data_IF_508276849771
#
_entry.id   IF_508276849771
#
_cell.length_a   1.000
_cell.length_b   1.000
_cell.length_c   1.000
_cell.angle_alpha   90.00
_cell.angle_beta   90.00
_cell.angle_gamma   90.00
#
_symmetry.space_group_name_H-M   'P 1'
#
loop_
_entity.id
_entity.type
_entity.pdbx_description
1 polymer ?
#
# COMPACT_ATOMS: atom_id res chain seq x y z
N UNK A 1 -17.88 -8.45 21.30
CA UNK A 1 -16.38 -8.65 21.69
C UNK A 1 -15.79 -7.61 21.94
N UNK A 2 -14.96 -7.51 22.77
CA UNK A 2 -13.96 -6.21 23.30
C UNK A 2 -13.08 -6.19 22.58
N UNK A 3 -13.52 -5.47 21.28
CA UNK A 3 -12.83 -5.17 20.15
C UNK A 3 -11.41 -3.95 20.33
N UNK A 4 -11.48 -3.30 21.99
CA UNK A 4 -10.42 -2.01 22.12
C UNK A 4 -9.15 -2.53 21.84
N UNK A 5 -8.88 -4.16 21.96
CA UNK A 5 -7.16 -4.46 22.41
C UNK A 5 -6.98 -4.52 21.17
N UNK A 6 -7.79 -4.58 19.88
CA UNK A 6 -6.95 -4.78 18.65
C UNK A 6 -6.07 -3.54 18.41
N UNK A 7 -5.07 -4.26 17.55
CA UNK A 7 -3.64 -3.43 17.86
C UNK A 7 -4.32 -2.33 16.72
N UNK A 8 -4.92 -2.54 15.30
CA UNK A 8 -5.09 -1.51 14.58
C UNK A 8 -6.01 -0.75 15.00
N UNK A 9 -7.06 -0.68 16.07
CA UNK A 9 -8.14 -0.51 16.89
C UNK A 9 -7.61 0.54 17.78
N UNK A 10 -6.44 0.24 18.63
CA UNK A 10 -5.59 0.55 19.59
C UNK A 10 -4.75 1.82 19.04
N UNK A 11 -4.18 1.43 17.86
CA UNK A 11 -3.22 2.48 17.05
C UNK A 11 -4.02 3.52 16.30
N UNK A 12 -5.16 3.91 15.82
CA UNK A 12 -6.32 4.56 15.53
C UNK A 12 -6.47 5.15 16.80
N UNK A 13 -6.98 4.69 17.72
CA UNK A 13 -7.27 5.18 19.02
C UNK A 13 -6.38 6.24 19.49
N UNK A 14 -4.89 5.42 19.53
CA UNK A 14 -3.85 6.46 19.82
C UNK A 14 -3.46 7.59 19.14
N UNK A 15 -3.90 7.81 17.85
CA UNK A 15 -3.50 8.58 16.49
C UNK A 15 -4.63 10.24 16.72
N UNK A 16 -6.20 9.23 17.32
CA UNK A 16 -6.97 10.28 17.45
C UNK A 16 -6.84 11.26 18.91
N UNK A 17 -6.30 10.18 19.76
CA UNK A 17 -6.41 10.95 21.11
C UNK A 17 -5.00 11.90 20.83
N UNK A 18 -3.57 11.55 20.17
CA UNK A 18 -2.82 12.43 20.13
C UNK A 18 -2.86 13.55 19.56
N UNK A 19 -3.78 13.45 18.71
CA UNK A 19 -4.73 14.68 17.49
C UNK A 19 -4.74 15.54 18.48
N UNK A 20 -6.00 15.05 19.87
CA UNK A 20 -6.15 16.46 20.75
C UNK A 20 -8.00 15.83 20.98
N UNK A 21 -8.19 14.88 20.16
CA UNK A 21 -9.91 14.54 20.01
C UNK A 21 -9.99 13.76 21.33
N UNK A 22 -11.12 13.57 21.66
CA UNK A 22 -11.59 12.90 22.56
C UNK A 22 -12.64 11.66 22.30
N UNK A 23 -12.70 10.66 22.61
CA UNK A 23 -13.42 9.40 21.99
C UNK A 23 -14.62 8.82 23.09
N UNK A 24 -15.63 9.36 23.21
CA UNK A 24 -16.72 9.32 24.38
C UNK A 24 -17.57 7.64 23.92
N UNK A 25 -17.25 7.68 22.50
CA UNK A 25 -18.18 5.74 22.73
C UNK A 25 -17.77 5.08 21.32
N UNK A 26 -17.12 3.78 21.27
CA UNK A 26 -16.83 3.22 20.18
C UNK A 26 -17.22 1.60 20.56
N UNK A 27 -17.84 1.45 18.90
CA UNK A 27 -18.59 0.33 19.03
C UNK A 27 -18.28 -0.31 17.65
N UNK A 28 -18.18 -1.47 17.61
CA UNK A 28 -17.64 -2.39 16.11
C UNK A 28 -18.75 -2.43 15.90
N UNK A 29 -19.37 -2.22 14.69
CA UNK A 29 -20.64 -2.49 13.78
C UNK A 29 -20.18 -4.01 12.96
N UNK A 30 -18.90 -4.05 12.33
CA UNK A 30 -18.44 -5.00 11.72
C UNK A 30 -17.03 -5.45 11.97
N UNK A 31 -16.46 -6.57 11.65
CA UNK A 31 -15.28 -7.00 12.15
C UNK A 31 -14.94 -7.97 10.81
N UNK A 32 -14.25 -8.48 10.60
CA UNK A 32 -13.58 -9.49 9.73
C UNK A 32 -11.97 -9.83 10.30
N UNK A 33 -11.72 -11.21 10.05
CA UNK A 33 -10.79 -11.32 10.81
C UNK A 33 -9.82 -12.34 10.13
N UNK A 34 -8.64 -12.44 10.02
CA UNK A 34 -7.72 -13.25 8.90
C UNK A 34 -7.60 -14.76 9.17
N UNK A 35 -7.63 -15.69 8.64
CA UNK A 35 -7.92 -17.39 9.29
C UNK A 35 -6.73 -17.28 10.58
N UNK A 36 -5.82 -16.60 10.53
CA UNK A 36 -4.82 -16.67 12.06
C UNK A 36 -5.98 -16.00 13.03
N UNK A 37 -7.01 -15.47 12.95
CA UNK A 37 -7.57 -14.49 13.96
C UNK A 37 -7.23 -13.30 13.96
N UNK A 38 -6.15 -12.33 13.27
CA UNK A 38 -5.90 -11.17 13.49
C UNK A 38 -6.92 -10.02 12.52
N UNK A 39 -6.82 -9.02 12.95
CA UNK A 39 -8.12 -8.31 12.91
C UNK A 39 -7.79 -7.75 11.67
N UNK A 40 -8.46 -8.13 10.37
CA UNK A 40 -7.98 -7.45 9.16
C UNK A 40 -8.40 -6.23 8.71
N UNK A 41 -9.88 -6.45 8.87
CA UNK A 41 -10.89 -4.75 8.84
C UNK A 41 -11.95 -4.86 10.00
N UNK A 42 -12.14 -3.57 10.21
CA UNK A 42 -13.05 -3.36 11.08
C UNK A 42 -14.01 -2.51 10.75
N UNK A 43 -15.73 -1.90 10.65
CA UNK A 43 -16.64 -1.05 10.74
C UNK A 43 -16.93 -0.59 12.02
N UNK A 44 -16.41 0.75 12.42
CA UNK A 44 -16.53 1.08 13.98
C UNK A 44 -17.14 2.54 13.88
N UNK A 45 -18.41 2.43 14.54
CA UNK A 45 -19.14 3.36 15.05
C UNK A 45 -18.99 4.22 16.51
N UNK A 46 -18.18 5.42 16.58
CA UNK A 46 -17.68 6.40 17.25
C UNK A 46 -17.80 7.52 17.47
N UNK A 47 -18.71 7.95 18.64
CA UNK A 47 -18.88 9.45 19.08
C UNK A 47 -17.13 9.55 19.18
N UNK A 48 -16.55 10.51 18.73
CA UNK A 48 -15.48 11.23 18.46
C UNK A 48 -15.76 13.10 18.40
N UNK A 49 -14.59 13.71 19.52
CA UNK A 49 -15.18 15.25 19.87
C UNK A 49 -13.82 15.77 19.13
N UNK A 50 -13.75 16.68 18.30
CA UNK A 50 -12.11 17.53 18.17
C UNK A 50 -12.04 18.38 19.37
N UNK A 51 -10.66 19.23 20.03
CA UNK A 51 -10.18 20.25 20.38
C UNK A 51 -11.39 21.01 20.93
N UNK A 52 -12.55 21.41 20.07
CA UNK A 52 -13.67 22.86 20.21
C UNK A 52 -14.47 22.05 20.62
N UNK A 53 -14.71 20.67 20.78
CA UNK A 53 -15.99 19.91 21.25
C UNK A 53 -16.85 19.81 20.07
N UNK A 54 -16.92 19.56 18.93
CA UNK A 54 -17.09 19.73 17.29
C UNK A 54 -16.94 18.18 17.64
N UNK A 55 -18.89 17.71 17.07
CA UNK A 55 -18.83 16.00 16.71
C UNK A 55 -18.24 16.02 15.36
N UNK A 56 -17.51 14.59 15.49
CA UNK A 56 -16.95 14.04 13.92
C UNK A 56 -17.78 13.05 13.14
N UNK A 57 -17.73 12.69 11.91
CA UNK A 57 -18.27 11.84 11.51
C UNK A 57 -18.07 10.92 12.18
N UNK A 58 -19.04 9.46 12.45
CA UNK A 58 -19.39 8.27 13.35
C UNK A 58 -18.59 7.43 12.96
N UNK A 59 -18.33 7.14 11.48
CA UNK A 59 -18.24 6.37 11.45
C UNK A 59 -16.40 5.91 10.53
N UNK A 60 -15.72 5.19 11.27
CA UNK A 60 -14.10 5.07 10.50
C UNK A 60 -14.13 3.73 9.97
N UNK A 61 -13.66 3.14 8.72
CA UNK A 61 -12.96 1.95 8.38
C UNK A 61 -12.21 1.64 9.18
N UNK A 62 -11.72 0.60 9.47
CA UNK A 62 -10.08 0.31 10.03
C UNK A 62 -9.65 -0.57 9.15
N UNK A 63 -8.64 -0.57 8.49
CA UNK A 63 -7.57 -0.71 7.67
C UNK A 63 -6.18 -1.61 8.26
N UNK A 64 -5.69 -0.47 8.82
CA UNK A 64 -4.62 0.13 8.86
C UNK A 64 -3.72 0.55 8.05
N UNK A 65 -2.51 0.87 7.67
CA UNK A 65 -1.21 1.31 7.24
C UNK A 65 -0.95 0.14 6.02
N UNK A 66 -0.26 0.83 5.23
CA UNK A 66 0.41 -0.47 3.83
C UNK A 66 1.75 0.01 3.03
N UNK A 67 2.27 -0.56 2.66
CA UNK A 67 3.33 -0.18 1.44
C UNK A 67 3.15 -0.21 -0.01
N UNK A 68 3.40 0.46 -0.93
CA UNK A 68 3.65 0.63 -2.05
C UNK A 68 4.71 1.24 -2.81
N UNK A 69 5.11 0.10 -3.64
CA UNK A 69 6.62 0.33 -4.44
C UNK A 69 6.95 0.61 -5.51
N UNK A 70 7.34 1.65 -6.13
CA UNK A 70 7.63 1.71 -7.53
C UNK A 70 8.86 1.42 -8.07
N UNK A 71 8.75 0.28 -9.26
CA UNK A 71 10.37 -0.18 -9.03
C UNK A 71 10.29 -0.08 -10.54
N UNK A 72 11.44 0.69 -10.60
CA UNK A 72 11.69 1.11 -11.91
C UNK A 72 12.93 0.13 -12.54
N UNK A 73 13.05 -0.85 -13.61
CA UNK A 73 13.69 -2.02 -14.07
C UNK A 73 14.30 -1.73 -15.18
N UNK A 74 15.89 -1.61 -14.84
CA UNK A 74 16.44 -1.41 -16.28
C UNK A 74 17.36 -2.84 -16.86
N UNK A 75 17.12 -2.69 -18.05
CA UNK A 75 17.71 -3.76 -19.15
C UNK A 75 19.05 -3.73 -19.10
N UNK A 76 20.18 -4.46 -18.14
CA UNK A 76 21.26 -4.36 -18.05
C UNK A 76 21.81 -4.17 -20.09
N UNK A 77 21.43 -5.10 -20.76
CA UNK A 77 22.12 -5.07 -22.29
C UNK A 77 21.82 -4.15 -23.26
N UNK A 78 20.53 -3.17 -22.67
CA UNK A 78 19.82 -3.01 -24.00
C UNK A 78 19.70 -1.36 -23.53
N UNK A 79 19.72 -1.64 -22.21
CA UNK A 79 19.87 -0.24 -21.19
C UNK A 79 17.77 0.74 -21.36
N UNK A 80 17.61 -0.18 -21.66
CA UNK A 80 15.74 0.01 -21.50
C UNK A 80 15.38 -0.04 -20.36
N UNK A 81 14.05 0.68 -19.72
CA UNK A 81 13.65 1.46 -18.42
C UNK A 81 12.27 1.01 -18.89
N UNK A 82 11.42 0.22 -17.61
CA UNK A 82 10.00 0.33 -17.48
C UNK A 82 9.64 0.17 -16.25
N UNK A 83 8.42 0.48 -15.57
CA UNK A 83 8.14 -0.16 -14.52
C UNK A 83 7.65 -1.35 -14.39
N UNK A 84 7.52 -1.78 -13.03
CA UNK A 84 7.05 -3.22 -13.17
C UNK A 84 5.82 -2.65 -12.26
N UNK A 85 4.84 -3.09 -12.94
CA UNK A 85 3.20 -3.48 -12.61
C UNK A 85 2.25 -4.77 -12.46
N UNK A 86 1.89 -4.73 -11.87
CA UNK A 86 0.76 -5.55 -11.61
C UNK A 86 -0.37 -5.30 -11.88
N UNK A 87 -0.94 -6.23 -12.44
CA UNK A 87 -2.70 -6.18 -12.64
C UNK A 87 -3.60 -7.53 -11.49
N UNK A 88 -4.46 -6.84 -10.88
CA UNK A 88 -5.39 -7.55 -10.25
C UNK A 88 -6.91 -6.82 -10.17
N UNK A 89 -7.71 -7.61 -9.80
CA UNK A 89 -9.38 -7.61 -9.97
C UNK A 89 -9.45 -6.66 -8.37
N UNK A 90 -9.98 -5.82 -8.72
CA UNK A 90 -10.40 -4.99 -7.17
C UNK A 90 -12.19 -5.16 -6.73
N UNK A 91 -12.08 -5.46 -5.66
CA UNK A 91 -13.41 -5.34 -5.51
C UNK A 91 -14.35 -4.32 -5.15
N UNK A 92 -13.60 -3.00 -4.88
CA UNK A 92 -13.99 -1.50 -4.70
C UNK A 92 -14.44 -1.13 -6.17
N UNK A 93 -14.59 -1.86 -7.60
CA UNK A 93 -15.15 -0.98 -8.21
C UNK A 93 -15.22 -2.19 -9.61
N UNK A 94 -15.02 -3.71 -9.20
CA UNK A 94 -14.84 -4.52 -9.81
C UNK A 94 -14.17 -5.08 -11.14
N UNK A 95 -13.23 -3.64 -11.15
CA UNK A 95 -12.17 -3.83 -12.61
C UNK A 95 -10.96 -4.58 -12.33
N UNK A 96 -10.73 -4.99 -13.25
CA UNK A 96 -9.07 -5.61 -13.42
C UNK A 96 -8.22 -3.83 -13.21
N UNK A 97 -7.31 -3.53 -12.07
CA UNK A 97 -6.26 -2.25 -11.96
C UNK A 97 -5.28 -2.89 -12.19
N UNK A 98 -4.97 -1.93 -12.27
CA UNK A 98 -3.37 -1.65 -13.08
C UNK A 98 -2.48 -0.71 -11.80
N UNK A 99 -1.61 -1.53 -10.85
CA UNK A 99 -0.95 -1.36 -9.81
C UNK A 99 0.63 -1.58 -9.99
N UNK A 100 0.89 -0.89 -8.91
CA UNK A 100 2.39 -0.44 -8.10
C UNK A 100 1.79 -1.83 -7.14
N UNK A 101 3.22 -2.93 -6.85
CA UNK A 101 3.47 -3.58 -6.07
C UNK A 101 3.08 -3.21 -4.27
N UNK A 102 2.23 -3.67 -3.92
CA UNK A 102 1.60 -3.19 -2.21
C UNK A 102 0.81 -4.24 -1.66
N UNK A 103 1.18 -4.18 -0.12
CA UNK A 103 1.20 -4.88 0.59
C UNK A 103 0.33 -4.08 1.97
N UNK A 104 -0.25 -4.83 3.03
CA UNK A 104 -0.53 -4.17 3.81
C UNK A 104 -0.12 -4.05 5.10
N UNK A 105 0.87 -3.50 6.34
CA UNK A 105 1.35 -4.33 7.26
C UNK A 105 0.83 -4.64 8.64
N UNK A 106 1.15 -6.15 8.66
CA UNK A 106 0.75 -6.63 9.86
C UNK A 106 0.81 -5.59 11.13
N UNK A 107 -0.17 -5.44 12.03
CA UNK A 107 -0.19 -5.00 12.96
C UNK A 107 1.28 -5.48 14.40
N UNK A 108 2.04 -6.30 14.22
CA UNK A 108 2.79 -7.11 14.95
C UNK A 108 4.43 -6.49 14.42
N UNK A 109 4.50 -6.17 13.01
CA UNK A 109 5.15 -5.46 12.25
C UNK A 109 5.72 -4.48 12.22
N UNK A 110 6.48 -3.72 13.00
CA UNK A 110 7.06 -2.41 12.67
C UNK A 110 7.93 -1.88 12.05
N UNK A 111 8.30 -2.28 10.86
CA UNK A 111 8.96 -2.63 9.91
C UNK A 111 8.47 -2.66 8.46
N UNK A 112 7.66 -1.14 8.03
CA UNK A 112 7.54 -1.00 6.73
C UNK A 112 8.21 -1.24 5.43
N UNK A 113 9.23 -1.45 5.72
CA UNK A 113 10.37 -1.61 4.89
C UNK A 113 10.51 -3.00 4.66
N UNK A 114 10.61 -3.99 5.67
CA UNK A 114 10.64 -5.51 5.28
C UNK A 114 9.60 -5.89 4.78
N UNK A 115 8.47 -5.02 4.99
CA UNK A 115 6.80 -5.71 4.54
C UNK A 115 7.22 -4.97 2.71
N UNK A 116 7.78 -4.08 2.66
CA UNK A 116 7.63 -3.70 0.71
C UNK A 116 8.67 -4.50 0.58
N UNK A 117 9.57 -4.94 0.53
CA UNK A 117 10.82 -6.41 0.21
C UNK A 117 9.98 -7.54 -0.18
N UNK A 118 9.44 -7.67 0.95
CA UNK A 118 8.84 -9.14 1.03
C UNK A 118 7.36 -9.34 -0.07
N UNK A 119 6.71 -7.94 -0.33
CA UNK A 119 5.41 -7.76 -0.63
C UNK A 119 5.75 -7.78 -2.62
N UNK A 120 6.86 -6.96 -2.57
CA UNK A 120 7.45 -7.11 -3.80
C UNK A 120 7.72 -8.69 -4.43
N UNK A 121 8.45 -9.17 -3.36
CA UNK A 121 8.91 -10.29 -4.01
C UNK A 121 7.71 -11.55 -4.28
N UNK A 122 6.36 -11.44 -3.89
CA UNK A 122 5.49 -12.05 -3.33
C UNK A 122 4.36 -11.74 -4.95
N UNK A 123 4.68 -10.41 -5.13
CA UNK A 123 3.30 -10.59 -6.04
C UNK A 123 4.36 -10.26 -7.51
N UNK A 124 5.69 -10.24 -7.40
CA UNK A 124 5.89 -10.18 -8.76
C UNK A 124 6.85 -11.11 -9.08
N UNK A 125 8.03 -11.80 -8.19
CA UNK A 125 9.02 -12.85 -7.70
C UNK A 125 10.46 -12.08 -8.27
N UNK A 126 10.11 -10.58 -7.99
CA UNK A 126 11.81 -10.09 -7.98
C UNK A 126 12.41 -9.74 -6.45
N UNK A 127 13.47 -10.64 -5.96
CA UNK A 127 13.56 -10.90 -5.07
C UNK A 127 14.95 -9.64 -4.98
N UNK A 128 14.81 -8.63 -3.66
CA UNK A 128 15.65 -7.65 -3.15
C UNK A 128 15.93 -7.52 -2.14
N UNK A 129 16.40 -6.30 -1.49
CA UNK A 129 16.95 -6.00 -0.18
C UNK A 129 16.52 -4.66 0.50
N UNK A 130 16.31 -4.95 1.10
CA UNK A 130 16.00 -3.02 2.25
C UNK A 130 16.98 -2.33 1.71
N UNK A 131 18.09 -1.86 1.28
CA UNK A 131 19.02 -1.61 1.14
C UNK A 131 19.25 -0.82 -0.10
N UNK A 132 18.09 -1.50 -0.74
CA UNK A 132 17.82 -1.36 -2.38
C UNK A 132 16.41 -0.48 -2.51
N UNK A 133 15.66 -0.21 -1.42
CA UNK A 133 14.37 0.61 -1.33
C UNK A 133 14.78 1.85 -0.67
N UNK A 134 14.47 2.99 -1.36
CA UNK A 134 14.38 4.12 -0.53
C UNK A 134 12.86 4.89 -0.64
N UNK A 135 12.64 6.01 0.48
CA UNK A 135 11.62 6.41 0.75
C UNK A 135 11.53 7.14 -0.56
N UNK A 136 10.27 7.57 -0.83
CA UNK A 136 9.51 8.75 -1.98
C UNK A 136 9.22 9.89 -0.96
N UNK A 137 8.71 10.01 0.09
CA UNK A 137 8.29 10.47 0.82
C UNK A 137 8.76 10.35 2.74
N UNK A 138 8.98 11.63 3.58
CA UNK A 138 9.44 11.58 4.82
C UNK A 138 8.51 11.26 5.69
N UNK A 139 6.81 10.76 5.01
CA UNK A 139 5.97 10.38 6.51
C UNK A 139 5.17 9.88 5.05
N UNK A 140 4.08 8.67 5.98
CA UNK A 140 3.19 7.97 5.13
C UNK A 140 2.24 9.28 5.22
N UNK A 141 1.33 8.14 4.32
CA UNK A 141 -0.01 9.91 3.08
C UNK A 141 -0.97 8.61 3.51
N UNK A 142 -2.10 9.54 4.28
CA UNK A 142 -3.28 8.94 4.17
C UNK A 142 -4.63 8.96 2.91
N UNK A 143 -4.71 7.23 2.50
CA UNK A 143 -5.45 7.77 1.00
C UNK A 143 -7.15 7.89 1.01
N UNK A 144 -7.74 7.88 2.30
CA UNK A 144 -9.10 8.64 2.81
C UNK A 144 -9.41 8.91 3.54
N UNK A 145 -8.89 10.56 4.62
CA UNK A 145 -9.07 10.88 5.85
C UNK A 145 -10.73 11.09 6.45
N UNK A 146 -10.97 11.24 5.70
CA UNK A 146 -12.63 11.28 6.10
C UNK A 146 -13.09 10.04 6.42
N UNK A 147 -12.82 8.94 6.19
CA UNK A 147 -13.62 7.19 6.24
C UNK A 147 -12.66 5.95 6.49
N UNK A 148 -11.39 6.35 6.42
CA UNK A 148 -10.47 5.50 7.06
C UNK A 148 -9.29 5.95 7.25
N UNK A 149 -8.59 5.35 8.49
CA UNK A 149 -6.87 5.31 8.99
C UNK A 149 -6.09 4.77 7.76
N UNK A 150 -6.02 4.43 6.51
CA UNK A 150 -5.44 3.92 6.15
C UNK A 150 -4.39 5.11 5.50
N UNK A 151 -3.12 4.78 5.94
CA UNK A 151 -2.07 5.58 5.70
C UNK A 151 -0.85 4.61 4.56
N UNK A 152 -0.53 5.09 3.67
CA UNK A 152 0.68 4.52 2.78
C UNK A 152 1.77 4.99 2.83
N UNK A 153 3.11 4.01 3.32
CA UNK A 153 4.57 4.11 3.00
C UNK A 153 4.69 4.19 1.46
N UNK A 154 5.50 5.13 0.82
CA UNK A 154 5.86 4.99 -0.72
C UNK A 154 7.73 4.47 -0.85
N UNK A 155 7.70 3.41 -1.39
CA UNK A 155 9.31 3.07 -1.52
C UNK A 155 9.36 3.55 -3.05
N UNK A 156 10.38 3.38 -3.23
CA UNK A 156 11.01 3.36 -4.92
C UNK A 156 12.20 2.60 -4.83
N UNK A 157 12.23 1.61 -5.60
CA UNK A 157 13.61 1.16 -5.95
C UNK A 157 14.11 1.17 -7.66
N UNK A 158 15.18 0.71 -8.06
CA UNK A 158 16.06 0.97 -9.08
C UNK A 158 16.80 -0.47 -9.50
N UNK A 159 16.12 -1.60 -10.48
CA UNK A 159 16.64 -2.54 -10.53
C UNK A 159 17.41 -3.27 -11.55
N UNK A 160 18.78 -3.55 -11.89
CA UNK A 160 18.84 -3.91 -13.35
C UNK A 160 19.08 -5.15 -13.27
N UNK A 161 18.69 -5.46 -14.42
CA UNK A 161 17.64 -7.44 -14.74
C UNK A 161 18.51 -7.84 -16.14
N UNK A 162 18.92 -8.36 -16.45
CA UNK A 162 19.31 -9.39 -17.47
C UNK A 162 18.26 -9.75 -18.15
N UNK A 163 18.82 -9.33 -19.80
CA UNK A 163 17.83 -9.86 -20.77
C UNK A 163 16.64 -10.60 -20.54
N UNK A 164 17.22 -11.93 -20.34
CA UNK A 164 16.62 -13.30 -20.16
C UNK A 164 15.45 -13.09 -18.90
N UNK A 165 15.77 -12.47 -17.92
CA UNK A 165 14.69 -12.32 -16.70
C UNK A 165 14.09 -10.97 -16.94
N UNK A 166 14.35 -10.02 -17.53
CA UNK A 166 13.53 -8.89 -18.21
C UNK A 166 12.31 -9.32 -18.85
N UNK A 167 12.87 -10.24 -20.19
CA UNK A 167 11.89 -11.12 -21.09
C UNK A 167 10.87 -11.93 -20.17
N UNK A 168 11.11 -12.83 -19.55
CA UNK A 168 10.63 -13.18 -18.51
C UNK A 168 9.07 -12.52 -17.46
N UNK A 169 9.19 -11.41 -16.89
CA UNK A 169 8.79 -11.10 -16.35
C UNK A 169 7.44 -10.22 -17.19
N UNK A 170 7.07 -10.08 -17.96
CA UNK A 170 6.34 -10.11 -18.70
C UNK A 170 4.89 -11.00 -18.96
N UNK A 171 3.79 -10.77 -18.35
CA UNK A 171 2.74 -11.97 -18.65
C UNK A 171 2.84 -12.92 -17.25
N UNK A 172 4.34 -12.96 -16.44
CA UNK A 172 4.05 -13.64 -15.22
C UNK A 172 3.01 -13.61 -14.02
N UNK A 173 2.39 -14.73 -13.91
CA UNK A 173 0.89 -15.25 -13.38
C UNK A 173 1.71 -15.24 -11.85
N UNK A 174 1.39 -14.67 -10.66
CA UNK A 174 1.58 -14.92 -9.25
C UNK A 174 0.28 -14.69 -8.52
N UNK A 175 -0.12 -15.91 -7.59
CA UNK A 175 -1.00 -15.97 -7.03
C UNK A 175 -0.70 -16.51 -5.45
N UNK A 176 -1.23 -15.68 -4.69
CA UNK A 176 -1.21 -16.43 -3.18
C UNK A 176 -2.47 -17.15 -2.55
N UNK A 177 -2.43 -18.03 -2.62
CA UNK A 177 -3.60 -19.06 -2.19
C UNK A 177 -4.44 -18.49 -1.02
N UNK A 178 -3.46 -18.13 0.14
CA UNK A 178 -3.76 -17.47 1.29
C UNK A 178 -4.64 -16.27 1.50
N UNK A 179 -4.70 -15.53 0.40
CA UNK A 179 -5.28 -14.33 -0.17
C UNK A 179 -5.95 -14.12 -1.03
N UNK A 180 -6.50 -15.21 -1.43
CA UNK A 180 -7.13 -15.47 -3.39
C UNK A 180 -6.59 -14.22 -4.03
N UNK A 181 -5.23 -13.95 -4.28
CA UNK A 181 -4.74 -13.14 -4.96
C UNK A 181 -4.92 -13.93 -6.35
N UNK A 182 -4.78 -13.50 -8.05
CA UNK A 182 -4.07 -13.74 -8.78
C UNK A 182 -4.03 -12.25 -9.36
N UNK A 183 -2.66 -12.38 -9.67
CA UNK A 183 -1.84 -11.31 -10.17
C UNK A 183 -1.17 -11.83 -11.16
N UNK A 184 -1.14 -10.88 -12.36
CA UNK A 184 -0.34 -10.65 -13.68
C UNK A 184 0.92 -9.47 -13.61
N UNK A 185 1.70 -9.78 -13.72
CA UNK A 185 2.97 -8.89 -13.82
C UNK A 185 3.24 -8.66 -15.32
N UNK A 186 3.45 -7.21 -15.15
CA UNK A 186 3.62 -6.47 -16.70
C UNK A 186 4.60 -5.71 -16.44
N UNK A 187 5.67 -4.83 -17.47
CA UNK A 187 6.51 -4.46 -17.18
C UNK A 187 6.10 -2.92 -18.55
N UNK A 188 5.65 -2.05 -18.29
CA UNK A 188 5.24 -1.15 -18.93
C UNK A 188 6.01 0.59 -18.82
N UNK A 189 6.25 1.04 -20.11
CA UNK A 189 6.53 2.53 -19.83
C UNK A 189 5.44 3.66 -19.10
N UNK A 190 5.56 4.45 -18.81
CA UNK A 190 5.34 5.54 -17.87
C UNK A 190 3.92 5.97 -18.29
N UNK A 191 4.25 6.15 -19.93
CA UNK A 191 3.06 6.77 -20.61
C UNK A 191 1.98 5.58 -21.10
N UNK A 192 2.58 4.33 -20.96
CA UNK A 192 1.78 2.98 -21.53
C UNK A 192 0.51 2.84 -19.95
N UNK A 193 1.48 3.01 -18.53
CA UNK A 193 1.27 2.78 -17.46
C UNK A 193 -0.07 4.22 -17.06
N UNK A 194 0.35 5.44 -16.96
CA UNK A 194 -0.52 6.44 -16.98
C UNK A 194 -1.61 6.45 -17.73
N UNK A 195 -1.88 5.83 -18.77
CA UNK A 195 -3.00 5.56 -19.85
C UNK A 195 -3.92 4.81 -19.71
N UNK A 196 -3.50 3.80 -18.83
CA UNK A 196 -4.38 2.77 -17.88
C UNK A 196 -4.41 3.11 -16.59
N UNK A 197 -3.69 3.61 -15.92
CA UNK A 197 -4.15 3.54 -14.55
C UNK A 197 -5.23 4.31 -14.17
N UNK A 198 -5.89 3.85 -13.30
CA UNK A 198 -7.54 4.67 -12.71
C UNK A 198 -7.41 5.26 -11.51
N UNK A 199 -5.94 4.52 -10.73
CA UNK A 199 -5.64 4.32 -9.15
C UNK A 199 -5.42 5.42 -8.67
N UNK A 200 -5.45 6.39 -7.64
CA UNK A 200 -5.09 7.48 -7.21
C UNK A 200 -3.50 7.35 -6.44
N UNK A 201 -3.18 6.07 -6.15
CA UNK A 201 -2.45 5.73 -5.67
C UNK A 201 -1.01 5.54 -6.53
N UNK A 202 -1.12 4.79 -8.02
CA UNK A 202 -0.54 4.49 -9.12
C UNK A 202 0.34 6.03 -9.36
N UNK A 203 -1.01 7.01 -9.73
CA UNK A 203 -0.86 8.24 -9.86
C UNK A 203 0.15 9.18 -9.01
N UNK A 204 0.17 9.02 -7.97
CA UNK A 204 1.11 9.78 -6.94
C UNK A 204 2.17 8.91 -6.91
N UNK A 205 2.29 7.43 -6.68
CA UNK A 205 3.29 7.22 -6.92
C UNK A 205 4.23 7.03 -8.02
N UNK A 206 4.28 7.35 -8.90
CA UNK A 206 4.71 8.11 -10.69
C UNK A 206 5.29 10.08 -9.85
N UNK A 207 4.37 10.46 -9.16
CA UNK A 207 4.86 11.92 -9.36
C UNK A 207 5.84 11.54 -8.31
N UNK A 208 5.61 11.21 -6.70
CA UNK A 208 6.99 11.41 -5.89
C UNK A 208 8.44 10.20 -6.42
N UNK A 209 8.03 9.56 -7.24
CA UNK A 209 9.44 8.86 -7.74
C UNK A 209 9.68 10.02 -8.89
N UNK A 210 9.30 10.71 -9.29
CA UNK A 210 9.96 11.22 -10.21
C UNK A 210 10.55 12.73 -9.98
N UNK A 211 9.71 13.19 -8.55
CA UNK A 211 10.31 13.96 -7.70
C UNK A 211 11.82 13.70 -7.49
N UNK A 212 11.66 12.34 -6.79
CA UNK A 212 12.70 11.71 -5.86
C UNK A 212 14.18 11.41 -6.99
N UNK A 213 13.80 11.11 -8.64
CA UNK A 213 14.95 11.63 -9.51
C UNK A 213 15.52 12.68 -9.85
N UNK A 214 14.47 14.14 -9.40
CA UNK A 214 14.77 15.06 -9.92
C UNK A 214 15.83 15.86 -9.14
N UNK A 215 15.57 14.98 -7.70
CA UNK A 215 16.31 15.87 -6.52
C UNK A 215 17.82 15.41 -6.34
N UNK A 216 17.77 13.94 -7.09
CA UNK A 216 18.99 13.25 -6.98
C UNK A 216 20.06 13.36 -8.47
N UNK A 217 19.45 13.77 -9.72
CA UNK A 217 19.95 14.26 -10.80
C UNK A 217 20.16 15.96 -11.00
N UNK A 218 19.73 16.66 -9.93
CA UNK A 218 19.98 18.14 -10.39
C UNK A 218 21.06 18.68 -9.11
#
# INVERSE_FOLDING_TARGET
MNTSHEPKISAWTKSVKDAGCAINKLDAVSVLTKRNGELLFALLDADVRDPDNNKLPNYVFIRGDACLIVPLIRNRETGEEKYLMIRQRRIGNGSLSLEFPAGMLDTQVSDPLGVAVRELAEETGIETSPDKLFPLCDSKLFSSVGASDEAIYYYGCIIELDDAVWKSLGGRLMSNPDEDEHIAVSLMSRDEAQAEATSLQVRLGFYLFEEYLNKITG
#
